data_IF_579545138047
#
_entry.id   IF_579545138047
#
_cell.length_a   1.000
_cell.length_b   1.000
_cell.length_c   1.000
_cell.angle_alpha   90.00
_cell.angle_beta   90.00
_cell.angle_gamma   90.00
#
_symmetry.space_group_name_H-M   'P 1'
#
loop_
_entity.id
_entity.type
_entity.pdbx_description
1 polymer ?
#
# COMPACT_ATOMS: atom_id res chain seq x y z
N UNK A 1 25.82 13.98 -34.58
CA UNK A 1 25.21 12.64 -34.37
C UNK A 1 23.59 12.47 -33.78
N UNK A 2 23.35 11.52 -35.10
CA UNK A 2 21.66 11.78 -35.32
C UNK A 2 21.49 10.79 -33.69
N UNK A 3 21.82 10.17 -33.31
CA UNK A 3 21.45 9.37 -31.86
C UNK A 3 21.50 10.40 -30.67
N UNK A 4 22.23 11.45 -30.73
CA UNK A 4 21.94 12.33 -29.57
C UNK A 4 20.40 13.03 -29.69
N UNK A 5 19.63 13.34 -30.74
CA UNK A 5 18.94 13.95 -31.18
C UNK A 5 17.56 12.68 -30.87
N UNK A 6 18.14 11.29 -30.95
CA UNK A 6 16.90 10.27 -30.85
C UNK A 6 17.23 10.73 -29.38
N UNK A 7 18.04 10.73 -28.53
CA UNK A 7 18.00 10.47 -27.51
C UNK A 7 17.25 11.86 -26.73
N UNK A 8 17.60 13.21 -27.17
CA UNK A 8 17.05 14.04 -26.45
C UNK A 8 15.49 14.41 -27.12
N UNK A 9 14.99 13.77 -27.54
CA UNK A 9 13.48 13.32 -28.36
C UNK A 9 12.99 12.28 -27.87
N UNK A 10 13.25 11.55 -27.53
CA UNK A 10 12.85 10.33 -26.47
C UNK A 10 13.01 10.80 -24.91
N UNK A 11 13.93 11.91 -24.49
CA UNK A 11 13.94 12.06 -23.01
C UNK A 11 13.07 13.32 -23.21
N UNK A 12 13.27 13.83 -23.82
CA UNK A 12 12.42 15.59 -23.78
C UNK A 12 11.03 15.28 -24.10
N UNK A 13 10.63 14.03 -24.76
CA UNK A 13 9.31 13.59 -25.21
C UNK A 13 8.47 12.62 -24.06
N UNK A 14 9.22 11.84 -23.27
CA UNK A 14 8.75 11.11 -22.75
C UNK A 14 9.17 11.56 -21.10
N UNK A 15 9.98 12.52 -20.55
CA UNK A 15 10.41 12.90 -19.42
C UNK A 15 9.27 14.07 -19.24
N UNK A 16 8.94 15.44 -20.73
CA UNK A 16 8.61 16.68 -20.26
C UNK A 16 6.86 16.10 -20.61
N UNK A 17 6.14 14.98 -21.28
CA UNK A 17 5.16 14.33 -21.20
C UNK A 17 4.60 13.97 -19.66
N UNK A 18 5.70 12.68 -19.33
CA UNK A 18 5.56 12.46 -18.15
C UNK A 18 5.06 13.45 -16.86
N UNK A 19 5.24 14.75 -17.07
CA UNK A 19 5.47 15.87 -15.97
C UNK A 19 4.33 16.64 -16.29
N UNK A 20 3.97 16.87 -17.58
CA UNK A 20 2.71 17.32 -17.95
C UNK A 20 0.92 16.47 -17.80
N UNK A 21 1.71 15.22 -17.69
CA UNK A 21 0.44 14.25 -17.91
C UNK A 21 0.00 13.89 -16.48
N UNK A 22 1.02 14.12 -15.30
CA UNK A 22 1.25 13.11 -14.24
C UNK A 22 0.37 14.71 -12.95
N UNK A 23 1.11 15.81 -13.15
CA UNK A 23 0.46 17.18 -12.56
C UNK A 23 -0.62 17.29 -12.62
N UNK A 24 -1.64 16.58 -13.91
CA UNK A 24 -3.03 17.04 -13.75
C UNK A 24 -3.67 16.13 -13.53
N UNK A 25 -3.82 14.81 -13.05
CA UNK A 25 -4.14 14.06 -12.26
C UNK A 25 -4.02 14.28 -10.58
N UNK A 26 -3.10 14.84 -10.66
CA UNK A 26 -2.42 14.94 -9.44
C UNK A 26 -3.26 16.09 -8.46
N UNK A 27 -3.74 17.39 -8.86
CA UNK A 27 -4.06 18.22 -8.90
C UNK A 27 -5.74 17.81 -8.36
N UNK A 28 -6.27 17.19 -8.71
CA UNK A 28 -7.74 16.95 -8.80
C UNK A 28 -8.35 15.80 -7.86
N UNK A 29 -7.94 14.93 -7.24
CA UNK A 29 -7.95 13.73 -6.61
C UNK A 29 -8.25 14.13 -4.73
N UNK A 30 -9.47 14.47 -4.51
CA UNK A 30 -9.36 14.70 -2.74
C UNK A 30 -9.41 13.56 -1.92
N UNK A 31 -9.54 11.82 -1.79
CA UNK A 31 -9.69 11.05 -1.44
C UNK A 31 -8.65 10.09 -1.50
N UNK A 32 -7.61 10.06 -2.46
CA UNK A 32 -6.35 9.16 -2.72
C UNK A 32 -5.28 10.18 -2.17
N UNK A 33 -5.83 11.35 -1.32
CA UNK A 33 -4.62 12.34 -1.12
C UNK A 33 -3.42 11.91 -0.17
N UNK A 34 -3.54 10.67 0.71
CA UNK A 34 -2.60 10.27 1.75
C UNK A 34 -1.92 9.20 0.91
N UNK A 35 -2.45 8.68 0.12
CA UNK A 35 -1.25 7.29 -0.36
C UNK A 35 -0.86 8.53 -1.34
N UNK A 36 -1.49 9.25 -2.22
CA UNK A 36 -0.58 10.17 -3.13
C UNK A 36 0.19 10.91 -2.82
N UNK A 37 0.47 11.73 -1.94
CA UNK A 37 1.72 11.94 -1.04
C UNK A 37 3.08 11.58 -0.64
N UNK A 38 2.50 10.30 -0.23
CA UNK A 38 3.24 9.63 0.07
C UNK A 38 4.04 8.82 -1.18
N UNK A 39 3.70 8.51 -2.46
CA UNK A 39 3.74 8.29 -3.56
C UNK A 39 4.64 9.09 -4.05
N UNK A 40 4.37 10.80 -3.58
CA UNK A 40 4.89 12.01 -4.78
C UNK A 40 6.21 12.67 -4.17
N UNK A 41 5.86 11.87 -2.29
CA UNK A 41 7.62 11.94 -1.67
C UNK A 41 8.39 11.40 -1.76
N UNK A 42 7.95 9.82 -2.45
CA UNK A 42 8.79 8.89 -2.59
C UNK A 42 9.63 9.07 -4.09
N UNK A 43 8.60 9.62 -5.04
CA UNK A 43 8.89 10.25 -6.34
C UNK A 43 10.22 11.36 -6.45
N UNK A 44 9.81 12.17 -5.37
CA UNK A 44 10.94 13.62 -5.63
C UNK A 44 12.02 12.88 -4.83
N UNK A 45 11.82 12.02 -3.53
CA UNK A 45 13.34 12.03 -2.54
C UNK A 45 13.90 10.83 -4.06
N UNK A 46 12.96 9.97 -4.76
CA UNK A 46 13.78 9.50 -5.52
C UNK A 46 14.95 9.41 -6.78
N UNK A 47 14.19 10.72 -7.17
CA UNK A 47 14.83 11.51 -8.30
C UNK A 47 16.01 12.27 -8.06
N UNK A 48 16.00 12.90 -6.32
CA UNK A 48 16.90 13.65 -5.52
C UNK A 48 18.20 12.67 -5.42
N UNK A 49 17.68 11.47 -5.01
CA UNK A 49 18.98 10.00 -4.64
C UNK A 49 18.96 9.03 -5.59
N UNK A 50 18.18 8.96 -6.96
CA UNK A 50 18.72 7.92 -7.90
C UNK A 50 18.75 8.78 -9.12
N UNK A 51 18.44 9.85 -9.18
CA UNK A 51 17.83 10.91 -11.12
C UNK A 51 16.43 10.01 -11.28
N UNK A 52 16.48 9.95 -12.38
CA UNK A 52 15.13 9.79 -13.60
C UNK A 52 14.76 8.87 -13.27
N UNK A 53 15.58 7.36 -12.79
CA UNK A 53 15.10 5.81 -12.48
C UNK A 53 14.47 6.64 -11.15
N UNK A 54 14.78 7.47 -10.32
CA UNK A 54 14.38 7.66 -8.77
C UNK A 54 12.61 7.69 -9.17
N UNK A 55 11.85 7.67 -10.31
CA UNK A 55 10.46 8.18 -10.08
C UNK A 55 9.54 7.06 -9.98
N UNK A 56 10.23 5.88 -10.40
CA UNK A 56 9.68 4.00 -10.19
C UNK A 56 10.47 3.78 -8.83
N UNK A 57 11.96 3.71 -8.81
CA UNK A 57 12.45 3.28 -7.39
C UNK A 57 12.11 3.86 -6.15
N UNK A 58 11.43 5.56 -5.68
CA UNK A 58 11.35 6.20 -4.79
C UNK A 58 10.01 5.62 -4.29
N UNK A 59 8.71 6.08 -4.96
CA UNK A 59 7.33 5.13 -4.28
C UNK A 59 7.56 3.67 -4.19
N UNK A 60 8.59 2.68 -4.87
CA UNK A 60 8.54 1.46 -4.65
C UNK A 60 9.32 1.42 -3.34
N UNK A 61 10.24 1.79 -2.64
CA UNK A 61 10.78 1.64 -1.57
C UNK A 61 10.17 1.78 -0.56
N UNK A 62 9.50 3.26 -0.57
CA UNK A 62 8.34 3.51 0.37
C UNK A 62 7.51 1.96 0.61
N UNK A 63 7.16 1.90 -0.37
CA UNK A 63 5.98 0.80 -0.20
C UNK A 63 6.71 -0.21 0.11
N UNK A 64 8.06 -1.00 -0.02
CA UNK A 64 8.51 -1.93 0.76
C UNK A 64 8.62 -1.58 2.35
N UNK A 65 9.09 0.28 2.42
CA UNK A 65 9.16 0.50 4.51
C UNK A 65 7.95 0.09 4.78
N UNK A 66 6.83 0.89 4.22
CA UNK A 66 4.97 0.82 4.96
C UNK A 66 5.45 -0.67 5.14
N UNK A 67 5.77 -1.69 4.24
CA UNK A 67 5.13 -2.82 4.07
C UNK A 67 5.99 -4.06 5.19
N UNK A 68 6.87 -3.09 5.40
CA UNK A 68 7.77 -3.96 6.57
C UNK A 68 7.40 -3.45 8.01
N UNK A 69 7.12 -2.13 8.16
CA UNK A 69 6.31 -1.34 9.44
C UNK A 69 4.82 -2.26 9.66
N UNK A 70 4.41 -2.39 8.71
CA UNK A 70 2.83 -2.92 8.58
C UNK A 70 3.13 -4.36 9.43
N UNK A 71 4.37 -5.63 8.78
CA UNK A 71 4.37 -6.29 9.45
C UNK A 71 5.12 -6.59 10.43
N UNK A 72 5.75 -5.92 11.01
CA UNK A 72 6.61 -5.27 12.54
C UNK A 72 5.26 -4.80 13.52
N UNK A 73 4.73 -3.79 12.91
CA UNK A 73 3.10 -3.57 13.79
C UNK A 73 2.42 -4.75 13.97
N UNK A 74 2.19 -5.36 13.16
CA UNK A 74 1.22 -6.90 13.20
C UNK A 74 1.97 -7.77 14.42
N UNK A 75 3.05 -8.16 14.63
CA UNK A 75 4.43 -8.41 15.85
C UNK A 75 3.96 -8.00 16.98
N UNK A 76 4.26 -6.51 17.03
CA UNK A 76 4.67 -5.96 18.47
C UNK A 76 2.99 -5.88 18.78
N UNK A 77 1.73 -6.02 17.96
CA UNK A 77 0.42 -6.08 18.73
C UNK A 77 -0.02 -7.20 18.70
N UNK A 78 0.68 -7.86 18.61
CA UNK A 78 0.55 -9.51 19.13
C UNK A 78 -0.68 -9.89 18.75
N UNK A 79 -1.33 -9.93 17.85
CA UNK A 79 -1.61 -11.03 16.88
C UNK A 79 -1.13 -12.25 16.22
N UNK A 80 -0.99 -13.74 16.99
CA UNK A 80 -0.40 -14.43 16.74
C UNK A 80 -1.03 -14.80 14.98
N UNK A 81 -0.63 -14.94 14.11
CA UNK A 81 -1.05 -15.00 13.13
C UNK A 81 -1.66 -16.17 12.85
N UNK A 82 -3.45 -16.60 12.41
CA UNK A 82 -4.02 -17.33 12.29
C UNK A 82 -4.17 -17.66 13.68
N UNK A 83 -5.34 -16.81 14.49
CA UNK A 83 -5.97 -17.81 15.31
C UNK A 83 -6.89 -18.76 14.28
N UNK A 84 -6.49 -20.05 14.48
CA UNK A 84 -7.23 -20.69 14.31
C UNK A 84 -8.54 -20.86 14.93
N UNK A 85 -9.57 -19.82 14.38
CA UNK A 85 -10.96 -19.53 14.99
C UNK A 85 -11.26 -20.97 15.62
N UNK A 86 -11.57 -21.42 16.75
CA UNK A 86 -11.87 -22.66 17.31
C UNK A 86 -13.23 -22.29 16.95
N UNK A 87 -13.68 -22.72 16.08
CA UNK A 87 -15.39 -22.42 15.65
C UNK A 87 -15.95 -23.08 17.12
N UNK A 88 -16.16 -21.56 17.57
CA UNK A 88 -16.92 -22.22 19.48
C UNK A 88 -18.00 -22.85 18.79
N UNK A 89 -17.90 -24.15 19.02
CA UNK A 89 -18.60 -25.61 19.09
C UNK A 89 -19.19 -25.17 20.17
N UNK A 90 -20.61 -24.24 19.77
CA UNK A 90 -21.88 -24.02 20.60
C UNK A 90 -22.35 -25.38 20.88
N UNK A 91 -21.76 -26.17 22.19
CA UNK A 91 -22.52 -26.69 23.00
C UNK A 91 -24.31 -27.04 22.74
N UNK A 92 -24.65 -27.66 21.47
CA UNK A 92 -25.85 -27.63 21.85
C UNK A 92 -26.65 -28.33 23.35
N UNK A 93 -27.04 -26.92 24.02
CA UNK A 93 -27.62 -26.98 25.42
C UNK A 93 -28.21 -27.85 25.21
N UNK A 94 -27.71 -29.27 25.81
CA UNK A 94 -28.72 -30.25 26.69
C UNK A 94 -29.27 -29.73 27.74
N UNK A 95 -30.77 -29.61 27.17
CA UNK A 95 -32.03 -29.18 27.37
C UNK A 95 -32.07 -30.52 28.43
N UNK A 96 -31.37 -30.49 29.54
CA UNK A 96 -31.39 -31.49 30.58
C UNK A 96 -32.39 -31.71 31.47
N UNK A 97 -33.52 -31.78 31.52
CA UNK A 97 -34.20 -32.12 32.56
C UNK A 97 -34.72 -31.01 33.55
N UNK A 98 -36.18 -31.15 33.05
CA UNK A 98 -37.36 -29.92 33.04
C UNK A 98 -37.65 -31.41 33.64
N UNK A 99 -37.70 -32.10 34.88
CA UNK A 99 -38.15 -32.83 35.09
C UNK A 99 -37.60 -33.07 37.08
N UNK A 100 -38.80 -32.99 37.96
CA UNK A 100 -40.59 -33.43 38.00
C UNK A 100 -40.93 -32.34 39.13
N UNK A 101 -42.41 -32.00 39.27
CA UNK A 101 -42.82 -31.91 40.39
C UNK A 101 -44.45 -31.05 39.92
N UNK A 102 -44.99 -32.21 40.95
CA UNK A 102 -46.58 -31.64 41.04
C UNK A 102 -47.76 -31.37 40.34
N UNK A 103 -49.21 -32.21 40.76
CA UNK A 103 -49.42 -32.75 41.34
C UNK A 103 -50.48 -33.45 40.64
#
# INVERSE_FOLDING_TARGET
SWASAAILTIWGGGVVAGIDNLLYPMLVGSRLRLHTVMAFIGAVGGIVLFGASGLVLGPAVIAVTISLIDILKKRLNGQPGAELTPKRYTKPSRQSGAGPSRE
#
